data_IF_518971268795
#
_entry.id   IF_518971268795
#
_cell.length_a   1.000
_cell.length_b   1.000
_cell.length_c   1.000
_cell.angle_alpha   90.00
_cell.angle_beta   90.00
_cell.angle_gamma   90.00
#
_symmetry.space_group_name_H-M   'P 1'
#
loop_
_entity.id
_entity.type
_entity.pdbx_description
1 polymer ?
#
# COMPACT_ATOMS: atom_id res chain seq x y z
N UNK A 1 0.24 -12.07 -16.52
CA UNK A 1 -0.79 -11.40 -15.98
C UNK A 1 0.02 -11.86 -13.95
N UNK A 2 1.10 -12.53 -14.36
CA UNK A 2 1.62 -12.21 -12.62
C UNK A 2 1.92 -10.80 -12.86
N UNK A 3 2.58 -10.62 -13.65
CA UNK A 3 3.41 -9.23 -14.10
C UNK A 3 2.48 -7.63 -13.50
N UNK A 4 1.32 -7.73 -14.49
CA UNK A 4 0.13 -6.71 -13.52
C UNK A 4 0.31 -6.86 -12.00
N UNK A 5 -0.24 -8.27 -11.35
CA UNK A 5 -0.31 -8.29 -10.07
C UNK A 5 0.81 -7.61 -9.49
N UNK A 6 2.41 -8.26 -9.43
CA UNK A 6 3.43 -7.46 -8.91
C UNK A 6 3.79 -6.15 -9.36
N UNK A 7 3.74 -5.41 -10.06
CA UNK A 7 2.95 -3.65 -10.42
C UNK A 7 2.02 -3.25 -10.00
N UNK A 8 1.02 -3.65 -9.62
CA UNK A 8 -0.25 -3.22 -8.62
C UNK A 8 0.49 -3.06 -7.19
N UNK A 9 0.92 -4.82 -6.67
CA UNK A 9 1.86 -4.74 -5.37
C UNK A 9 2.73 -3.85 -5.09
N UNK A 10 3.99 -3.29 -5.73
CA UNK A 10 4.62 -2.49 -6.00
C UNK A 10 4.31 -1.03 -5.38
N UNK A 11 3.74 -0.67 -6.51
CA UNK A 11 2.93 0.70 -6.66
C UNK A 11 1.97 0.93 -5.28
N UNK A 12 1.15 -0.26 -4.62
CA UNK A 12 0.54 0.01 -3.54
C UNK A 12 1.23 0.55 -2.20
N UNK A 13 2.35 -0.71 -2.22
CA UNK A 13 3.18 -0.66 -0.85
C UNK A 13 4.22 0.42 -1.29
N UNK A 14 4.21 1.13 -2.57
CA UNK A 14 5.47 2.13 -2.50
C UNK A 14 4.48 3.69 -2.14
N UNK A 15 3.19 3.28 -2.17
CA UNK A 15 1.93 4.49 -1.94
C UNK A 15 1.99 4.43 -0.49
N UNK A 16 1.98 3.66 0.06
CA UNK A 16 1.40 3.52 1.88
C UNK A 16 3.09 4.02 2.43
N UNK A 17 3.99 3.58 2.24
CA UNK A 17 5.17 4.24 2.33
C UNK A 17 5.41 4.94 2.47
N UNK A 18 5.09 5.98 1.22
CA UNK A 18 5.46 7.62 0.86
C UNK A 18 5.15 8.61 1.95
N UNK A 19 4.32 7.94 3.21
CA UNK A 19 3.93 9.07 4.37
C UNK A 19 4.24 8.12 5.64
N UNK A 20 3.95 8.85 6.58
CA UNK A 20 4.66 8.53 7.99
C UNK A 20 3.07 7.66 8.58
N UNK A 21 2.08 7.52 7.82
CA UNK A 21 1.24 7.12 8.73
C UNK A 21 -0.08 5.88 7.69
N UNK A 22 -0.51 5.19 8.17
CA UNK A 22 -1.48 4.56 7.56
C UNK A 22 -3.29 5.05 7.29
N UNK A 23 -3.39 5.17 6.19
CA UNK A 23 -4.77 5.92 5.96
C UNK A 23 -5.57 5.11 5.83
N UNK A 24 -7.04 5.40 5.53
CA UNK A 24 -8.34 4.93 5.14
C UNK A 24 -8.47 4.95 3.58
N UNK A 25 -7.81 5.96 2.87
CA UNK A 25 -8.23 6.27 1.76
C UNK A 25 -6.80 7.23 1.19
N UNK A 26 -6.56 7.11 -0.30
CA UNK A 26 -5.57 8.50 -0.80
C UNK A 26 -6.01 8.70 -2.00
N UNK A 27 -6.10 10.08 -2.46
CA UNK A 27 -6.22 10.63 -3.57
C UNK A 27 -5.49 9.88 -5.00
N UNK A 28 -6.55 9.17 -5.96
CA UNK A 28 -6.36 8.63 -6.91
C UNK A 28 -4.98 9.19 -7.98
N UNK A 29 -4.95 10.66 -8.27
CA UNK A 29 -4.03 11.40 -9.24
C UNK A 29 -2.59 11.92 -8.73
N UNK A 30 -2.90 12.09 -6.96
CA UNK A 30 -1.64 12.96 -5.90
C UNK A 30 -1.09 11.63 -5.59
N UNK A 31 -1.69 10.46 -5.44
CA UNK A 31 -1.71 9.55 -4.07
C UNK A 31 -1.70 10.08 -2.45
N UNK A 32 -2.31 11.11 -1.96
CA UNK A 32 -1.99 12.19 -1.25
C UNK A 32 -2.93 11.69 -0.22
N UNK A 33 -3.05 11.30 1.36
CA UNK A 33 -3.88 11.44 1.69
C UNK A 33 -3.99 12.02 2.45
N UNK A 34 -6.10 12.77 2.33
CA UNK A 34 -6.63 13.82 2.28
C UNK A 34 -7.03 14.54 4.21
N UNK A 35 -7.19 15.21 4.31
CA UNK A 35 -7.80 15.68 5.81
C UNK A 35 -8.91 14.63 6.20
N UNK A 36 -9.73 14.35 5.75
CA UNK A 36 -10.72 13.61 5.94
C UNK A 36 -10.40 12.20 5.82
N UNK A 37 -9.60 11.63 5.66
CA UNK A 37 -9.20 10.37 6.39
C UNK A 37 -8.98 9.79 7.00
N UNK A 38 -9.39 8.89 7.62
CA UNK A 38 -9.07 8.75 9.01
C UNK A 38 -7.21 8.07 8.89
N UNK A 39 -7.02 8.53 10.02
CA UNK A 39 -5.60 7.78 10.28
C UNK A 39 -5.52 6.27 11.18
N UNK A 40 -4.24 5.91 10.86
CA UNK A 40 -4.43 4.80 11.63
C UNK A 40 -5.54 3.06 10.69
N UNK A 41 -5.76 3.51 10.42
CA UNK A 41 -6.86 2.55 9.23
C UNK A 41 -6.55 1.39 9.31
N UNK A 42 -7.27 0.49 10.04
CA UNK A 42 -6.71 -0.77 10.58
C UNK A 42 -6.89 -1.73 9.21
N UNK A 43 -8.02 -1.51 8.45
CA UNK A 43 -7.74 -2.33 7.18
C UNK A 43 -6.67 -2.04 5.89
N UNK A 44 -6.49 -0.73 5.72
CA UNK A 44 -5.62 -0.59 5.11
C UNK A 44 -3.79 -1.11 5.55
N UNK A 45 -3.90 -1.20 7.15
CA UNK A 45 -2.80 -1.99 7.76
C UNK A 45 -2.57 -3.29 7.46
N UNK A 46 -3.76 -4.27 7.53
CA UNK A 46 -3.86 -5.76 7.63
C UNK A 46 -3.68 -5.60 6.07
N UNK A 47 -3.82 -4.77 4.82
CA UNK A 47 -3.49 -4.93 3.36
C UNK A 47 -1.88 -4.92 3.20
N UNK A 48 -1.29 -3.64 3.96
CA UNK A 48 0.02 -3.43 3.63
C UNK A 48 0.68 -4.61 4.33
N UNK A 49 0.50 -5.43 5.76
CA UNK A 49 1.20 -6.31 6.15
C UNK A 49 1.23 -7.32 5.14
N UNK A 50 -0.21 -7.79 4.62
CA UNK A 50 -0.14 -8.94 3.69
C UNK A 50 0.57 -8.76 1.96
N UNK A 51 0.65 -7.26 1.59
CA UNK A 51 1.14 -7.13 0.44
C UNK A 51 2.82 -7.14 0.68
N UNK A 52 3.50 -6.72 2.12
CA UNK A 52 4.96 -6.54 2.13
C UNK A 52 5.25 -8.05 2.76
N UNK A 53 4.43 -9.21 3.25
CA UNK A 53 5.27 -10.36 3.23
C UNK A 53 5.17 -11.27 1.44
N UNK A 54 4.45 -11.00 0.96
CA UNK A 54 4.22 -11.51 -0.22
C UNK A 54 5.45 -10.38 -1.01
N UNK A 55 5.52 -9.66 -0.84
CA UNK A 55 6.92 -8.93 -1.71
C UNK A 55 7.75 -9.24 -1.29
N UNK A 56 8.33 -9.53 0.11
CA UNK A 56 9.74 -9.99 0.52
C UNK A 56 9.92 -11.64 0.32
N UNK A 57 8.82 -12.56 0.32
CA UNK A 57 8.79 -13.79 -0.43
C UNK A 57 9.16 -13.86 -1.52
N UNK A 58 8.83 -13.23 -2.88
CA UNK A 58 9.09 -13.08 -3.97
C UNK A 58 10.78 -12.67 -3.86
N UNK A 59 11.40 -12.10 -3.75
CA UNK A 59 12.73 -11.20 -3.78
C UNK A 59 13.78 -12.36 -2.48
N UNK A 60 13.01 -13.33 -2.15
CA UNK A 60 13.94 -14.68 -1.84
C UNK A 60 13.76 -15.87 -2.91
N UNK A 61 13.46 -15.54 -3.87
CA UNK A 61 13.26 -16.81 -5.17
C UNK A 61 14.74 -16.53 -5.77
#
# INVERSE_FOLDING_TARGET
RHDLAHELREKTLNLIMAYDGIYEYYNAETGKPPETAAAIFGWTAAVFIDLAIRASADNTG
#
